data_IF_171069374968
#
_entry.id   IF_171069374968
#
_cell.length_a   1.000
_cell.length_b   1.000
_cell.length_c   1.000
_cell.angle_alpha   90.00
_cell.angle_beta   90.00
_cell.angle_gamma   90.00
#
_symmetry.space_group_name_H-M   'P 1'
#
loop_
_entity.id
_entity.type
_entity.pdbx_description
1 polymer ?
#
# COMPACT_ATOMS: atom_id res chain seq x y z
N UNK A 1 13.09 31.39 -9.90
CA UNK A 1 13.24 29.82 -10.68
C UNK A 1 13.84 29.18 -10.39
N UNK A 2 13.63 28.14 -9.12
CA UNK A 2 13.96 27.61 -8.37
C UNK A 2 13.75 26.13 -9.03
N UNK A 3 14.46 25.75 -9.52
CA UNK A 3 14.45 23.83 -10.69
C UNK A 3 14.67 22.60 -9.18
N UNK A 4 12.98 22.69 -9.49
CA UNK A 4 12.85 21.42 -8.67
C UNK A 4 13.64 19.85 -9.22
N UNK A 5 14.79 20.02 -8.87
CA UNK A 5 15.12 18.83 -9.18
C UNK A 5 14.70 17.23 -8.14
N UNK A 6 14.16 16.44 -8.75
CA UNK A 6 13.68 15.27 -7.99
C UNK A 6 14.79 14.50 -7.15
N UNK A 7 14.41 14.79 -5.86
CA UNK A 7 15.26 13.78 -5.06
C UNK A 7 15.79 12.69 -5.36
N UNK A 8 16.75 12.33 -6.06
CA UNK A 8 17.34 11.07 -5.97
C UNK A 8 16.75 10.12 -5.52
N UNK A 9 15.73 9.17 -5.73
CA UNK A 9 14.81 8.18 -5.78
C UNK A 9 15.63 6.78 -4.72
N UNK A 10 16.17 7.53 -3.15
CA UNK A 10 17.43 6.15 -2.91
C UNK A 10 15.89 5.14 -2.44
N UNK A 11 16.41 3.81 -3.62
CA UNK A 11 15.94 2.68 -3.01
C UNK A 11 16.10 2.32 -1.50
N UNK A 12 14.58 1.96 -0.36
CA UNK A 12 14.35 2.00 0.86
C UNK A 12 15.42 0.58 1.20
N UNK A 13 16.24 0.84 2.22
CA UNK A 13 17.14 0.24 3.11
C UNK A 13 15.98 -1.21 3.53
N UNK A 14 16.61 -2.29 2.83
CA UNK A 14 16.05 -3.69 3.07
C UNK A 14 16.23 -4.09 4.78
N UNK A 15 15.69 -3.56 5.94
CA UNK A 15 16.27 -3.67 7.33
C UNK A 15 14.67 -3.70 8.09
N UNK A 16 14.99 -4.38 9.68
CA UNK A 16 13.67 -4.49 10.11
C UNK A 16 14.00 -3.82 11.48
N UNK A 17 13.46 -2.89 12.36
CA UNK A 17 13.36 -2.46 13.82
C UNK A 17 13.13 -3.98 14.22
N UNK A 18 13.98 -4.00 15.36
CA UNK A 18 13.94 -5.19 16.17
C UNK A 18 13.34 -4.29 17.56
N UNK A 19 13.47 -3.06 18.21
CA UNK A 19 13.18 -2.86 19.20
C UNK A 19 14.08 -0.69 19.17
N UNK A 20 12.90 -0.69 19.80
CA UNK A 20 13.53 0.57 20.30
C UNK A 20 13.42 1.26 21.68
N UNK A 21 14.23 1.60 22.05
CA UNK A 21 14.23 1.92 23.62
C UNK A 21 14.77 3.38 24.17
N UNK A 22 14.56 4.46 24.74
CA UNK A 22 15.10 5.59 25.31
C UNK A 22 16.21 5.03 26.67
N UNK A 23 17.32 5.35 26.43
CA UNK A 23 18.51 5.68 27.01
C UNK A 23 19.13 6.47 27.85
N UNK A 24 19.67 6.56 28.91
CA UNK A 24 19.66 8.06 29.64
C UNK A 24 21.60 7.50 29.85
N UNK A 25 22.72 8.59 28.88
CA UNK A 25 23.99 8.88 28.90
C UNK A 25 24.28 10.54 30.07
N UNK A 26 25.31 9.46 30.56
CA UNK A 26 25.64 11.25 30.93
C UNK A 26 26.67 11.84 30.29
N UNK A 27 26.37 13.01 29.81
CA UNK A 27 27.18 14.20 29.54
C UNK A 27 27.84 14.45 30.63
N UNK A 28 29.24 14.26 30.25
CA UNK A 28 30.57 15.46 30.96
C UNK A 28 29.53 16.07 32.53
N UNK A 29 29.63 15.86 33.45
CA UNK A 29 28.89 16.51 34.49
C UNK A 29 27.77 16.24 35.10
N UNK A 30 26.80 16.09 35.12
CA UNK A 30 25.16 16.50 36.20
C UNK A 30 24.19 15.99 35.78
N UNK A 31 23.64 16.03 34.36
CA UNK A 31 22.82 16.06 33.71
C UNK A 31 22.93 14.50 32.83
N UNK A 32 21.58 13.79 32.78
CA UNK A 32 21.50 12.41 31.91
C UNK A 32 20.37 12.90 30.81
N UNK A 33 21.15 12.97 29.42
CA UNK A 33 20.57 13.41 28.76
C UNK A 33 19.66 11.50 28.26
N UNK A 34 18.10 11.94 27.80
CA UNK A 34 17.25 10.84 27.39
C UNK A 34 17.83 10.79 25.70
N UNK A 35 18.43 9.70 25.87
CA UNK A 35 18.28 9.22 24.10
C UNK A 35 18.12 7.80 23.77
N UNK A 36 17.50 8.34 22.37
CA UNK A 36 16.61 7.02 21.98
C UNK A 36 17.12 6.25 20.77
N UNK A 37 17.63 5.37 21.00
CA UNK A 37 17.99 4.05 20.22
C UNK A 37 16.79 3.01 19.82
N UNK A 38 17.47 2.86 18.67
CA UNK A 38 16.77 1.39 17.69
C UNK A 38 18.04 0.06 17.55
N UNK A 39 17.38 -0.51 18.04
CA UNK A 39 18.13 -1.69 17.27
C UNK A 39 17.42 -2.20 15.99
N UNK A 40 18.03 -3.03 14.94
CA UNK A 40 17.46 -3.27 13.84
C UNK A 40 18.47 -4.22 13.58
N UNK A 41 17.75 -5.54 11.79
CA UNK A 41 18.65 -5.97 11.29
C UNK A 41 18.33 -6.07 9.86
N UNK A 42 19.46 -6.39 9.26
CA UNK A 42 18.91 -6.85 7.81
C UNK A 42 17.67 -7.83 7.40
N UNK A 43 16.82 -7.72 6.70
CA UNK A 43 15.82 -8.42 6.38
C UNK A 43 16.35 -9.71 5.45
N UNK A 44 15.36 -10.82 5.64
CA UNK A 44 16.05 -12.17 4.49
C UNK A 44 16.99 -12.77 4.86
N UNK A 45 17.86 -12.32 5.87
CA UNK A 45 19.52 -13.10 6.06
C UNK A 45 19.04 -13.71 6.91
N UNK A 46 19.95 -14.87 7.02
CA UNK A 46 19.37 -16.40 8.48
C UNK A 46 20.57 -15.66 9.96
N UNK A 47 22.04 -15.13 9.13
CA UNK A 47 22.61 -14.68 10.29
C UNK A 47 22.33 -13.13 10.21
N UNK A 48 21.37 -12.42 10.30
CA UNK A 48 21.25 -10.70 10.29
C UNK A 48 21.82 -10.00 11.15
N UNK A 49 23.15 -9.67 11.29
CA UNK A 49 23.55 -8.51 12.15
C UNK A 49 22.76 -7.81 13.04
N UNK A 50 22.55 -7.87 14.30
CA UNK A 50 21.44 -7.18 15.08
C UNK A 50 22.52 -5.65 14.93
N UNK A 51 22.28 -4.29 15.03
CA UNK A 51 22.97 -3.27 15.16
C UNK A 51 22.35 -2.73 16.14
N UNK A 52 22.47 -1.79 16.95
CA UNK A 52 21.74 -0.60 17.53
C UNK A 52 22.57 0.54 17.16
N UNK A 53 22.01 1.45 17.17
CA UNK A 53 22.12 2.77 16.91
C UNK A 53 21.10 4.06 16.96
N UNK A 54 21.83 4.83 17.75
CA UNK A 54 21.10 6.24 17.86
C UNK A 54 20.01 7.25 16.79
N UNK A 55 18.94 6.60 17.70
CA UNK A 55 18.07 7.41 16.50
C UNK A 55 17.74 8.99 15.80
N UNK A 56 18.85 9.86 16.74
CA UNK A 56 19.51 10.72 16.01
C UNK A 56 20.43 10.75 15.08
N UNK A 57 21.30 9.66 15.04
CA UNK A 57 22.21 9.27 13.87
C UNK A 57 21.53 8.38 12.45
N UNK A 58 20.54 7.70 12.89
CA UNK A 58 20.11 6.79 11.50
C UNK A 58 19.06 8.06 11.06
N UNK A 59 18.57 8.78 12.15
CA UNK A 59 17.70 9.93 10.72
C UNK A 59 18.11 11.10 9.73
N UNK A 60 19.63 11.01 9.83
CA UNK A 60 20.02 11.65 9.13
C UNK A 60 20.80 10.31 7.73
N UNK A 61 20.46 9.44 7.58
CA UNK A 61 20.42 8.23 6.76
C UNK A 61 18.99 8.05 6.54
N UNK A 62 18.62 8.97 5.07
CA UNK A 62 17.39 9.04 4.64
C UNK A 62 17.33 7.75 4.14
N UNK A 63 17.70 6.47 3.60
CA UNK A 63 17.23 5.58 3.30
C UNK A 63 16.77 3.95 3.89
N UNK A 64 18.12 4.49 5.19
CA UNK A 64 17.21 3.92 6.73
C UNK A 64 16.02 4.00 7.61
N UNK A 65 15.69 5.64 7.69
CA UNK A 65 14.70 6.10 8.28
C UNK A 65 13.53 6.14 7.38
N UNK A 66 13.64 6.01 5.89
CA UNK A 66 12.78 6.09 5.49
C UNK A 66 11.91 4.73 5.95
N UNK A 67 12.55 3.47 6.46
CA UNK A 67 12.17 2.33 6.31
C UNK A 67 11.53 2.09 7.53
N UNK A 68 12.37 3.21 9.14
CA UNK A 68 12.09 3.05 10.31
C UNK A 68 11.48 4.03 10.66
N UNK A 69 11.06 5.73 10.44
CA UNK A 69 9.95 6.64 10.80
C UNK A 69 9.01 6.01 11.01
N UNK A 70 8.24 5.28 10.41
CA UNK A 70 6.94 4.90 10.69
C UNK A 70 6.47 3.56 11.72
N UNK A 71 7.75 3.00 12.10
CA UNK A 71 7.73 1.88 13.37
C UNK A 71 8.14 2.98 14.64
N UNK A 72 8.98 4.08 14.29
CA UNK A 72 9.28 4.87 15.17
C UNK A 72 8.40 5.63 15.93
N UNK A 73 7.30 6.44 15.03
CA UNK A 73 6.05 7.00 15.19
C UNK A 73 5.72 6.01 15.83
N UNK A 74 4.88 5.23 15.42
CA UNK A 74 4.30 4.01 15.99
C UNK A 74 4.32 3.48 17.78
N UNK A 75 5.80 3.59 17.68
CA UNK A 75 6.60 3.54 19.33
C UNK A 75 6.44 4.47 20.08
N UNK A 76 6.25 5.68 19.89
CA UNK A 76 6.32 7.33 19.84
C UNK A 76 4.90 7.24 20.88
N UNK A 77 3.66 6.61 19.76
CA UNK A 77 2.11 6.57 20.31
C UNK A 77 2.17 5.40 21.02
N UNK A 78 2.84 4.29 21.42
CA UNK A 78 2.70 2.99 21.65
C UNK A 78 1.65 2.11 21.31
N UNK A 79 1.30 2.53 19.63
CA UNK A 79 0.63 1.60 18.75
C UNK A 79 1.17 0.29 18.78
N UNK A 80 0.43 -0.75 17.90
CA UNK A 80 1.39 -1.82 17.22
C UNK A 80 2.51 -1.53 16.16
N UNK A 81 3.59 -2.20 15.80
CA UNK A 81 4.02 -1.87 14.54
C UNK A 81 3.31 -2.05 13.36
N UNK A 82 3.44 -1.11 13.18
CA UNK A 82 3.12 -1.42 11.18
C UNK A 82 3.14 -2.40 10.25
N UNK A 83 2.65 -3.20 9.82
CA UNK A 83 3.24 -4.01 8.40
C UNK A 83 3.27 -3.12 7.26
N UNK A 84 4.63 -2.78 6.64
CA UNK A 84 4.65 -2.44 5.45
C UNK A 84 4.13 -3.52 4.61
N UNK A 85 3.33 -2.68 3.66
CA UNK A 85 3.13 -3.67 2.30
C UNK A 85 1.91 -4.77 3.21
N UNK A 86 1.72 -5.71 2.24
CA UNK A 86 0.52 -6.66 2.10
C UNK A 86 0.93 -7.73 3.28
N UNK A 87 0.00 -8.31 4.59
CA UNK A 87 0.84 -9.13 5.33
C UNK A 87 0.69 -11.00 4.88
N UNK A 88 2.01 -11.08 4.88
CA UNK A 88 1.88 -12.80 4.59
C UNK A 88 1.31 -13.75 4.85
N UNK A 89 0.51 -13.93 5.76
CA UNK A 89 -0.60 -14.44 6.08
C UNK A 89 -2.15 -14.35 5.09
N UNK A 90 -2.41 -12.94 4.81
CA UNK A 90 -3.10 -12.06 4.14
C UNK A 90 -2.99 -13.18 2.78
N UNK A 91 -2.05 -13.80 2.51
CA UNK A 91 -1.57 -14.28 0.75
C UNK A 91 -2.00 -15.12 0.74
N UNK A 92 -2.48 -15.83 -0.43
CA UNK A 92 -3.21 -17.13 -0.54
C UNK A 92 -2.03 -17.75 -1.18
N UNK A 93 -0.79 -16.91 -1.52
CA UNK A 93 0.09 -17.91 -2.25
C UNK A 93 1.50 -18.43 -1.35
N UNK A 94 1.02 -18.22 0.02
CA UNK A 94 1.68 -18.97 1.21
C UNK A 94 0.89 -19.84 1.89
N UNK A 95 1.17 -20.93 2.47
CA UNK A 95 0.45 -22.07 3.78
C UNK A 95 0.34 -21.31 4.55
N UNK A 96 0.20 -21.36 6.04
CA UNK A 96 0.20 -21.24 7.06
C UNK A 96 1.54 -21.77 7.90
N UNK A 97 2.11 -22.20 7.76
CA UNK A 97 3.46 -23.15 7.98
C UNK A 97 4.55 -22.39 7.63
N UNK A 98 4.34 -22.01 5.71
CA UNK A 98 5.28 -21.16 5.06
C UNK A 98 5.25 -19.71 5.45
N UNK A 99 3.76 -19.46 5.63
CA UNK A 99 3.71 -17.81 6.88
C UNK A 99 4.68 -17.33 7.57
N UNK A 100 4.62 -19.14 8.50
CA UNK A 100 5.28 -18.85 9.94
C UNK A 100 6.42 -18.91 9.89
N UNK A 101 7.29 -19.65 9.33
CA UNK A 101 8.49 -19.20 8.87
C UNK A 101 8.97 -18.29 8.09
N UNK A 102 8.48 -17.73 7.04
CA UNK A 102 8.93 -16.50 6.84
C UNK A 102 8.66 -15.28 8.02
N UNK A 103 7.53 -15.05 9.00
CA UNK A 103 7.61 -14.23 9.92
C UNK A 103 8.91 -14.19 11.32
N UNK A 104 8.99 -15.67 11.40
CA UNK A 104 10.24 -15.95 12.21
C UNK A 104 11.55 -15.37 11.87
N UNK A 105 11.79 -15.25 10.23
CA UNK A 105 12.51 -14.42 9.62
C UNK A 105 12.26 -13.23 9.28
N UNK A 106 11.30 -12.11 9.89
CA UNK A 106 11.11 -10.80 9.84
C UNK A 106 10.57 -10.66 8.39
N UNK A 107 10.24 -11.62 7.45
CA UNK A 107 9.45 -11.34 6.21
C UNK A 107 8.17 -11.35 6.51
N UNK A 108 7.23 -10.08 6.86
CA UNK A 108 5.98 -9.90 7.15
C UNK A 108 5.14 -9.48 6.08
N UNK A 109 5.93 -9.50 5.06
CA UNK A 109 5.20 -8.72 3.99
C UNK A 109 5.60 -9.64 2.55
N UNK A 110 4.41 -9.79 1.53
CA UNK A 110 4.85 -10.00 0.01
C UNK A 110 5.49 -9.50 -0.34
N UNK A 111 5.87 -8.18 -0.65
CA UNK A 111 6.99 -7.29 -0.49
C UNK A 111 8.27 -7.24 -0.46
N UNK A 112 8.49 -7.87 1.42
CA UNK A 112 9.41 -8.23 1.66
C UNK A 112 10.28 -9.05 1.18
N UNK A 113 9.06 -10.41 0.53
CA UNK A 113 9.18 -11.72 0.20
C UNK A 113 9.95 -11.34 -1.09
N UNK A 114 9.16 -10.19 -2.16
CA UNK A 114 9.80 -10.00 -3.39
C UNK A 114 11.11 -9.79 -3.42
N UNK A 115 11.63 -8.69 -2.55
CA UNK A 115 12.73 -7.79 -2.33
C UNK A 115 13.87 -8.64 -1.97
N UNK A 116 13.52 -10.09 -1.03
CA UNK A 116 14.85 -10.67 -0.28
C UNK A 116 15.59 -11.06 -1.88
N UNK A 117 17.16 -10.91 -1.29
CA UNK A 117 18.09 -11.85 -2.08
C UNK A 117 18.06 -13.30 -2.05
N UNK A 118 18.04 -13.86 -3.32
CA UNK A 118 18.14 -15.66 -3.67
C UNK A 118 19.60 -15.94 -2.75
N UNK A 119 20.56 -15.39 -1.99
CA UNK A 119 21.16 -16.03 -1.19
C UNK A 119 20.44 -16.43 0.06
N UNK A 120 19.59 -14.96 0.68
CA UNK A 120 18.71 -15.22 2.10
C UNK A 120 18.04 -16.00 1.72
N UNK A 121 16.97 -15.82 0.39
CA UNK A 121 15.87 -17.05 0.66
C UNK A 121 16.33 -18.80 0.56
N UNK A 122 17.53 -18.67 -0.18
CA UNK A 122 18.00 -20.50 -0.43
C UNK A 122 18.56 -20.66 1.15
N UNK A 123 18.71 -19.97 2.31
CA UNK A 123 19.02 -20.39 3.46
C UNK A 123 17.87 -20.81 4.64
N UNK A 124 16.56 -19.89 3.80
CA UNK A 124 15.38 -20.51 4.52
C UNK A 124 15.16 -21.73 4.33
N UNK A 125 15.51 -22.56 4.18
CA UNK A 125 15.66 -23.99 3.95
C UNK A 125 13.77 -24.23 3.39
N UNK A 126 13.20 -23.58 3.06
CA UNK A 126 11.50 -23.55 2.67
C UNK A 126 11.86 -24.49 1.00
N UNK A 127 10.92 -25.50 0.33
CA UNK A 127 10.62 -26.05 -0.60
C UNK A 127 9.72 -25.26 -1.48
N UNK A 128 10.93 -25.01 -2.51
CA UNK A 128 9.88 -23.84 -3.85
C UNK A 128 9.79 -22.51 -3.01
N UNK A 129 11.11 -21.88 -1.80
CA UNK A 129 11.00 -20.41 -2.21
C UNK A 129 11.62 -19.12 -3.07
N UNK A 130 12.05 -19.95 -4.32
CA UNK A 130 12.18 -19.05 -5.55
C UNK A 130 10.92 -19.44 -6.48
N UNK A 131 10.71 -20.09 -6.40
CA UNK A 131 9.18 -20.19 -7.05
C UNK A 131 8.04 -19.28 -5.89
N UNK A 132 7.78 -19.13 -5.19
CA UNK A 132 7.21 -18.13 -4.00
C UNK A 132 7.91 -16.99 -3.85
N UNK A 133 9.11 -16.57 -4.52
CA UNK A 133 9.32 -15.23 -4.54
C UNK A 133 8.87 -14.79 -6.06
N UNK A 134 8.58 -16.03 -7.19
CA UNK A 134 8.15 -15.69 -8.18
C UNK A 134 6.98 -15.07 -7.84
N UNK A 135 5.71 -15.56 -7.69
CA UNK A 135 4.81 -15.65 -7.16
C UNK A 135 4.28 -14.39 -5.94
N UNK A 136 5.34 -14.32 -5.25
CA UNK A 136 5.07 -12.61 -5.15
C UNK A 136 5.42 -11.33 -5.82
N UNK A 137 6.37 -11.60 -6.67
CA UNK A 137 6.82 -10.50 -7.77
C UNK A 137 5.48 -10.41 -8.56
N UNK A 138 5.27 -11.37 -9.18
CA UNK A 138 3.95 -11.66 -10.07
C UNK A 138 2.47 -11.31 -9.31
N UNK A 139 2.37 -11.33 -8.25
CA UNK A 139 0.99 -10.74 -7.59
C UNK A 139 1.44 -8.98 -7.32
N UNK A 140 2.31 -8.72 -6.87
CA UNK A 140 2.49 -7.34 -6.62
C UNK A 140 2.76 -7.03 -8.29
N UNK A 141 3.04 -7.30 -9.41
CA UNK A 141 3.09 -6.94 -10.87
C UNK A 141 1.68 -6.95 -10.72
N UNK A 142 0.65 -8.09 -10.71
CA UNK A 142 -0.62 -8.23 -11.10
C UNK A 142 -1.41 -6.85 -10.01
N UNK A 143 -0.94 -6.73 -8.81
CA UNK A 143 -1.75 -5.79 -7.97
C UNK A 143 -1.35 -4.42 -8.66
N UNK A 144 -0.50 -4.00 -8.57
CA UNK A 144 -0.07 -2.72 -9.67
C UNK A 144 -0.76 -2.46 -11.13
N UNK A 145 -1.05 -3.57 -11.98
CA UNK A 145 -1.68 -3.43 -13.18
C UNK A 145 -3.55 -3.55 -12.47
N UNK A 146 -3.28 -4.50 -11.60
CA UNK A 146 -4.77 -4.36 -11.15
C UNK A 146 -5.81 -3.02 -10.77
N UNK A 147 -4.47 -2.52 -9.62
CA UNK A 147 -5.32 -0.91 -9.20
C UNK A 147 -5.94 -0.11 -10.61
N UNK A 148 -5.17 0.34 -11.21
CA UNK A 148 -5.88 1.57 -12.55
C UNK A 148 -6.67 0.90 -12.93
N UNK A 149 -7.20 -0.70 -13.47
CA UNK A 149 -8.21 -1.20 -14.01
C UNK A 149 -9.54 -1.51 -13.19
N UNK A 150 -9.07 -1.36 -11.55
CA UNK A 150 -10.24 -1.05 -10.82
C UNK A 150 -11.01 0.02 -10.53
N UNK A 151 -10.04 1.17 -10.87
CA UNK A 151 -10.62 2.28 -10.77
C UNK A 151 -11.56 2.62 -12.38
N UNK A 152 -11.01 1.78 -13.13
CA UNK A 152 -11.34 2.07 -14.50
C UNK A 152 -12.92 2.01 -14.38
N UNK A 153 -12.55 0.45 -13.98
CA UNK A 153 -13.77 -0.29 -14.10
C UNK A 153 -14.92 0.38 -13.01
N UNK A 154 -14.28 1.40 -12.31
CA UNK A 154 -15.70 1.96 -11.25
C UNK A 154 -16.32 2.69 -12.19
N UNK A 155 -15.08 4.00 -12.45
CA UNK A 155 -15.36 5.13 -13.48
C UNK A 155 -16.35 4.23 -14.68
N UNK A 156 -16.17 3.43 -15.26
CA UNK A 156 -16.55 3.18 -16.50
C UNK A 156 -18.09 2.87 -16.09
N UNK A 157 -18.56 2.24 -14.71
CA UNK A 157 -19.71 1.72 -14.42
C UNK A 157 -20.37 3.32 -13.57
N UNK A 158 -19.98 3.98 -13.29
CA UNK A 158 -20.57 5.33 -12.82
C UNK A 158 -21.39 6.12 -14.15
N UNK A 159 -20.13 6.18 -15.00
CA UNK A 159 -20.51 6.65 -16.45
C UNK A 159 -21.51 5.69 -17.40
N UNK A 160 -21.62 4.42 -17.50
CA UNK A 160 -23.02 3.82 -17.73
C UNK A 160 -23.99 4.13 -17.12
N UNK A 161 -24.37 4.56 -16.03
CA UNK A 161 -24.60 4.66 -15.17
C UNK A 161 -25.59 6.00 -15.34
N UNK A 162 -24.90 6.85 -15.06
CA UNK A 162 -24.93 8.45 -16.01
C UNK A 162 -25.86 8.35 -17.35
N UNK A 163 -25.34 7.68 -18.32
CA UNK A 163 -25.37 7.68 -19.61
C UNK A 163 -26.82 6.97 -20.03
N UNK A 164 -27.25 6.05 -18.85
CA UNK A 164 -29.01 5.51 -19.04
C UNK A 164 -29.39 6.49 -17.74
N UNK A 165 -29.37 7.18 -16.98
CA UNK A 165 -30.35 8.32 -16.36
C UNK A 165 -31.01 9.02 -17.29
N UNK A 166 -29.29 9.65 -18.39
CA UNK A 166 -29.83 10.58 -19.26
C UNK A 166 -30.81 10.38 -20.45
N UNK A 167 -29.71 8.92 -21.10
CA UNK A 167 -31.10 8.05 -21.61
C UNK A 167 -32.67 7.97 -21.76
N UNK A 168 -32.87 7.76 -20.63
CA UNK A 168 -34.22 7.17 -19.71
C UNK A 168 -34.96 8.77 -19.49
N UNK A 169 -34.20 9.91 -19.10
CA UNK A 169 -34.91 11.23 -18.95
C UNK A 169 -34.91 11.57 -20.80
N UNK A 170 -34.07 11.86 -21.81
CA UNK A 170 -34.48 11.85 -22.54
C UNK A 170 -35.29 11.57 -23.46
N UNK A 171 -35.66 10.00 -23.35
CA UNK A 171 -36.90 8.92 -23.74
C UNK A 171 -38.52 9.56 -23.04
N UNK A 172 -38.10 9.82 -21.79
CA UNK A 172 -39.35 10.32 -20.86
C UNK A 172 -39.66 11.83 -21.48
N UNK A 173 -39.03 12.90 -21.74
CA UNK A 173 -39.52 13.99 -22.30
C UNK A 173 -40.22 14.01 -24.11
N UNK A 174 -39.30 13.24 -24.68
CA UNK A 174 -39.67 12.56 -26.04
C UNK A 174 -41.24 12.35 -25.95
N UNK A 175 -41.73 10.54 -25.10
CA UNK A 175 -42.78 10.54 -24.76
C UNK A 175 -43.74 11.48 -24.83
N UNK A 176 -43.14 12.60 -23.65
CA UNK A 176 -44.18 13.67 -23.56
C UNK A 176 -44.58 14.85 -24.43
N UNK A 177 -43.72 14.66 -25.27
CA UNK A 177 -43.74 15.47 -26.75
C UNK A 177 -44.28 15.00 -27.42
N UNK A 178 -44.39 13.52 -27.62
CA UNK A 178 -45.47 12.95 -28.58
C UNK A 178 -46.64 13.23 -28.05
N UNK A 179 -47.29 13.07 -26.75
CA UNK A 179 -48.19 12.95 -26.08
C UNK A 179 -48.93 14.23 -26.05
N UNK A 180 -47.59 15.54 -26.00
CA UNK A 180 -48.32 16.78 -26.14
C UNK A 180 -49.17 17.21 -27.84
N UNK A 181 -48.20 16.17 -28.53
CA UNK A 181 -48.55 16.33 -29.96
C UNK A 181 -50.27 15.98 -30.62
N UNK A 182 -50.66 14.84 -29.65
CA UNK A 182 -51.86 14.11 -30.15
C UNK A 182 -52.76 15.15 -29.52
N UNK A 183 -53.23 16.51 -29.26
CA UNK A 183 -53.95 16.08 -28.71
C UNK A 183 -55.10 17.25 -30.14
N UNK A 184 -56.31 16.40 -30.35
CA UNK A 184 -57.17 16.74 -31.61
C UNK A 184 -57.09 18.31 -31.22
N UNK A 185 -57.27 18.62 -32.54
CA UNK A 185 -57.87 20.45 -32.55
C UNK A 185 -59.38 19.88 -33.05
N UNK A 186 -60.52 20.17 -31.92
CA UNK A 186 -61.59 19.79 -32.31
C UNK A 186 -61.88 20.50 -33.40
N UNK A 187 -62.34 20.15 -34.49
CA UNK A 187 -63.02 21.05 -35.59
C UNK A 187 -63.93 21.76 -35.06
N UNK A 188 -64.28 23.21 -35.12
CA UNK A 188 -65.79 23.69 -35.12
C UNK A 188 -66.52 23.43 -36.14
N UNK A 189 -67.54 22.78 -35.60
CA UNK A 189 -68.82 22.40 -35.89
C UNK A 189 -69.73 23.42 -37.37
N UNK A 190 -69.81 22.31 -38.41
CA UNK A 190 -70.64 22.94 -39.64
C UNK A 190 -71.95 22.91 -38.97
N UNK A 191 -72.31 24.12 -39.30
CA UNK A 191 -73.68 24.28 -38.59
C UNK A 191 -74.67 24.46 -39.73
N UNK A 192 -75.94 23.44 -39.78
CA UNK A 192 -76.78 23.15 -40.36
C UNK A 192 -77.55 23.88 -40.54
N UNK A 193 -78.12 24.52 -42.10
CA UNK A 193 -79.58 25.01 -42.47
C UNK A 193 -79.86 24.95 -43.81
#
# INVERSE_FOLDING_TARGET
MDEFMPRADHEPAHIFPLKFWTDYEGTDGEELAAIEWVQWTKKGTTNATITEDKIRRVMKDQAKWAVLQPYYDAWKRQEKAPVNGYPIDAWPGVTPEQAKVLKDRHVLSVEDLANSSQADLGKLGLPGILQLQGKAKAFLEARQNTAPVAAEVAALREENKTMREELEAAMQLLKEMSDKGDTPRRGRQKDAE
#
